data_IF_024821740295
#
_entry.id   IF_024821740295
#
_cell.length_a   1.000
_cell.length_b   1.000
_cell.length_c   1.000
_cell.angle_alpha   90.00
_cell.angle_beta   90.00
_cell.angle_gamma   90.00
#
_symmetry.space_group_name_H-M   'P 1'
#
loop_
_entity.id
_entity.type
_entity.pdbx_description
1 polymer ?
#
# COMPACT_ATOMS: atom_id res chain seq x y z
N UNK A 1 22.71 -12.04 -22.29
CA UNK A 1 21.82 -11.88 -22.41
C UNK A 1 21.15 -11.52 -21.08
N UNK A 2 20.65 -10.92 -21.27
CA UNK A 2 19.43 -10.42 -20.17
C UNK A 2 18.22 -11.25 -19.39
N UNK A 3 18.62 -12.66 -18.55
CA UNK A 3 17.98 -13.08 -18.05
C UNK A 3 16.74 -12.43 -17.30
N UNK A 4 15.53 -12.43 -17.87
CA UNK A 4 14.54 -11.51 -17.09
C UNK A 4 13.37 -12.36 -16.98
N UNK A 5 13.04 -12.47 -15.67
CA UNK A 5 11.28 -13.10 -15.62
C UNK A 5 10.48 -12.34 -16.09
N UNK A 6 9.26 -12.70 -16.59
CA UNK A 6 7.84 -11.82 -16.31
C UNK A 6 7.06 -12.40 -15.53
N UNK A 7 6.64 -11.42 -15.11
CA UNK A 7 5.37 -12.00 -13.55
C UNK A 7 4.21 -11.56 -14.24
N UNK A 8 2.52 -12.35 -14.62
CA UNK A 8 1.59 -12.19 -15.09
C UNK A 8 0.43 -11.26 -13.43
N UNK A 9 0.66 -11.97 -12.13
CA UNK A 9 0.19 -11.93 -10.99
C UNK A 9 0.78 -11.85 -10.07
N UNK A 10 0.52 -11.69 -8.94
CA UNK A 10 1.29 -11.73 -7.23
C UNK A 10 1.59 -13.17 -7.10
N UNK A 11 0.86 -14.03 -7.35
CA UNK A 11 1.24 -15.61 -7.15
C UNK A 11 2.55 -16.03 -8.29
N UNK A 12 2.10 -15.32 -9.45
CA UNK A 12 3.18 -15.85 -9.84
C UNK A 12 4.29 -15.26 -9.83
N UNK A 13 4.46 -13.98 -9.24
CA UNK A 13 5.79 -13.19 -8.80
C UNK A 13 6.22 -14.00 -7.67
N UNK A 14 4.93 -13.84 -6.44
CA UNK A 14 5.39 -14.95 -5.47
C UNK A 14 6.74 -16.27 -5.97
N UNK A 15 5.98 -16.99 -6.69
CA UNK A 15 7.04 -17.86 -6.97
C UNK A 15 8.07 -17.93 -7.76
N UNK A 16 8.08 -17.17 -8.37
CA UNK A 16 9.53 -16.44 -9.12
C UNK A 16 10.68 -16.03 -7.76
N UNK A 17 9.98 -15.30 -6.74
CA UNK A 17 10.97 -14.90 -5.90
C UNK A 17 11.09 -15.84 -4.88
N UNK A 18 11.00 -17.21 -4.82
CA UNK A 18 10.62 -18.18 -3.91
C UNK A 18 10.13 -17.43 -2.50
N UNK A 19 8.90 -16.89 -2.74
CA UNK A 19 7.89 -16.61 -1.26
C UNK A 19 6.97 -17.29 -1.07
N UNK A 20 6.34 -17.65 0.11
CA UNK A 20 4.52 -17.99 0.17
C UNK A 20 3.92 -17.48 -0.78
N UNK A 21 3.34 -18.16 -1.75
CA UNK A 21 1.90 -17.82 -2.26
C UNK A 21 0.67 -17.43 -1.25
N UNK A 22 0.79 -17.92 -0.05
CA UNK A 22 -0.32 -17.42 1.18
C UNK A 22 0.01 -15.90 1.71
N UNK A 23 1.09 -15.39 1.30
CA UNK A 23 1.68 -13.95 1.44
C UNK A 23 1.10 -12.71 0.41
N UNK A 24 0.92 -13.41 -0.86
CA UNK A 24 0.57 -12.56 -2.06
C UNK A 24 -0.87 -11.80 -1.94
N UNK A 25 -2.02 -12.62 -1.22
CA UNK A 25 -3.48 -11.73 -0.47
C UNK A 25 -2.82 -10.72 -0.22
N UNK A 26 -1.95 -10.72 1.18
CA UNK A 26 -2.05 -9.47 1.90
C UNK A 26 -1.18 -8.17 1.95
N UNK A 27 0.10 -9.22 0.72
CA UNK A 27 0.97 -8.15 -0.21
C UNK A 27 0.17 -7.21 -1.10
N UNK A 28 -0.73 -7.92 -1.91
CA UNK A 28 -1.71 -6.84 -2.88
C UNK A 28 -2.31 -6.13 -2.03
N UNK A 29 -2.92 -6.40 -1.13
CA UNK A 29 -3.70 -5.46 0.07
C UNK A 29 -3.07 -4.15 0.12
N UNK A 30 -1.97 -4.56 1.06
CA UNK A 30 -0.86 -3.34 1.46
C UNK A 30 -0.49 -2.42 0.16
N UNK A 31 -0.07 -3.01 -0.84
CA UNK A 31 0.15 -2.21 -2.54
C UNK A 31 -1.02 -1.68 -2.59
N UNK A 32 -1.91 -1.96 -2.93
CA UNK A 32 -3.73 -1.09 -3.04
C UNK A 32 -3.69 -0.12 -2.54
N UNK A 33 -3.78 -0.35 -0.57
CA UNK A 33 -3.57 0.59 -0.07
C UNK A 33 -2.79 2.02 -0.24
N UNK A 34 -1.30 1.37 -0.42
CA UNK A 34 -0.63 2.53 -0.15
C UNK A 34 -0.93 3.36 -1.72
N UNK A 35 -0.80 2.68 -2.68
CA UNK A 35 -1.30 3.52 -4.05
C UNK A 35 -2.38 4.29 -3.77
N UNK A 36 -3.64 3.41 -3.24
CA UNK A 36 -5.05 5.22 -3.80
C UNK A 36 -4.75 6.23 -2.40
N UNK A 37 -4.10 5.68 -0.87
CA UNK A 37 -3.50 6.56 -0.74
C UNK A 37 -2.64 7.78 -0.88
N UNK A 38 -1.62 7.17 -1.99
CA UNK A 38 -0.94 8.38 -2.77
C UNK A 38 -1.79 8.48 -4.04
N UNK A 39 -2.37 8.00 -4.34
CA UNK A 39 -2.83 8.96 -5.45
C UNK A 39 -4.03 9.90 -4.85
N UNK A 40 -4.59 9.81 -3.97
CA UNK A 40 -5.30 10.85 -2.70
C UNK A 40 -4.75 12.23 -3.16
N UNK A 41 -3.49 11.74 -2.19
CA UNK A 41 -2.33 13.10 -1.99
C UNK A 41 -2.35 14.10 -2.91
N UNK A 42 -1.31 13.06 -4.31
CA UNK A 42 -1.38 13.73 -5.36
C UNK A 42 -2.24 14.37 -6.07
N UNK A 43 -3.55 13.85 -6.07
CA UNK A 43 -5.14 14.28 -6.53
C UNK A 43 -5.53 15.38 -6.22
N UNK A 44 -5.27 15.79 -4.50
CA UNK A 44 -5.64 16.53 -3.49
C UNK A 44 -4.45 17.90 -3.42
N UNK A 45 -3.23 17.26 -4.51
CA UNK A 45 -2.38 18.57 -3.97
C UNK A 45 -1.86 18.65 -3.10
N UNK A 46 -2.01 17.86 -1.69
CA UNK A 46 -2.34 18.04 -0.30
C UNK A 46 -0.49 17.93 0.03
N UNK A 47 0.20 18.45 0.47
CA UNK A 47 1.55 18.38 1.35
C UNK A 47 1.69 17.17 2.31
N UNK A 48 2.91 16.47 2.83
CA UNK A 48 3.22 15.44 3.41
C UNK A 48 2.66 15.47 5.09
N UNK A 49 2.52 17.01 5.52
CA UNK A 49 2.10 17.86 6.52
C UNK A 49 0.80 17.62 6.86
N UNK A 50 -0.14 18.13 5.60
CA UNK A 50 -1.58 18.10 5.67
C UNK A 50 -2.18 16.71 5.56
N UNK A 51 -1.80 16.00 4.47
CA UNK A 51 -2.00 14.47 4.76
C UNK A 51 -1.69 13.89 6.26
N UNK A 52 -0.95 14.09 6.68
CA UNK A 52 -0.39 13.58 8.07
C UNK A 52 -1.57 14.39 9.45
N UNK A 53 -1.77 15.30 8.96
CA UNK A 53 -2.62 16.19 10.33
C UNK A 53 -4.24 15.45 9.78
N UNK A 54 -4.98 15.04 8.66
CA UNK A 54 -5.85 14.55 8.35
C UNK A 54 -5.86 13.10 8.30
N UNK A 55 -4.23 12.52 8.34
CA UNK A 55 -4.83 10.78 9.30
C UNK A 55 -4.34 10.51 10.47
N UNK A 56 -4.09 11.82 11.34
CA UNK A 56 -3.74 11.53 12.83
C UNK A 56 -2.11 10.91 13.03
N UNK A 57 -1.34 10.89 12.35
CA UNK A 57 -0.13 9.76 11.70
C UNK A 57 1.07 11.39 11.82
N UNK A 58 2.17 10.98 11.82
CA UNK A 58 3.19 11.54 11.80
C UNK A 58 3.76 12.08 10.11
N UNK A 59 4.03 12.63 9.48
CA UNK A 59 4.75 13.32 8.53
C UNK A 59 5.42 12.40 8.34
N UNK A 60 6.57 11.55 8.70
CA UNK A 60 7.25 10.50 8.12
C UNK A 60 6.61 9.24 8.01
N UNK A 61 5.45 9.06 8.37
CA UNK A 61 5.18 7.90 8.03
C UNK A 61 4.32 8.11 6.60
N UNK A 62 3.82 9.37 6.11
CA UNK A 62 3.22 9.62 4.91
C UNK A 62 4.43 9.50 3.99
N UNK A 63 5.63 10.47 4.46
CA UNK A 63 6.48 10.20 3.58
C UNK A 63 7.23 8.70 3.11
N UNK A 64 6.98 8.09 4.10
CA UNK A 64 7.61 6.21 3.74
C UNK A 64 6.22 5.80 2.90
N UNK A 65 5.05 5.68 2.89
CA UNK A 65 4.07 5.49 2.03
C UNK A 65 4.33 6.19 0.85
N UNK A 66 5.03 7.81 0.78
CA UNK A 66 4.77 8.20 -0.50
C UNK A 66 5.86 7.47 -1.31
N UNK A 67 6.66 6.80 -0.81
CA UNK A 67 8.19 6.46 -1.32
C UNK A 67 8.03 4.85 -1.45
N UNK A 68 6.21 4.35 -1.00
CA UNK A 68 6.59 2.51 -1.07
C UNK A 68 7.59 1.73 0.16
N UNK A 69 8.12 2.31 0.85
CA UNK A 69 8.36 2.49 2.12
C UNK A 69 7.43 1.74 3.63
N UNK A 70 6.94 0.44 2.94
CA UNK A 70 5.60 -0.12 4.16
C UNK A 70 6.49 -1.32 4.90
N UNK A 71 7.73 -1.04 5.51
CA UNK A 71 8.09 -2.01 6.07
C UNK A 71 7.38 -1.99 7.72
N UNK A 72 7.62 -0.58 8.11
CA UNK A 72 7.58 -0.50 9.47
C UNK A 72 5.82 0.03 9.33
N UNK A 73 5.06 -0.44 8.87
CA UNK A 73 4.11 0.40 8.65
C UNK A 73 2.79 -0.97 8.92
N UNK A 74 1.80 -1.34 9.69
CA UNK A 74 1.00 -1.92 9.57
C UNK A 74 0.00 -1.96 9.06
N UNK A 75 -0.78 -3.30 8.80
CA UNK A 75 -1.75 -3.25 7.65
C UNK A 75 -3.15 -2.35 8.08
N UNK A 76 -3.48 -2.43 9.12
CA UNK A 76 -4.16 -1.67 10.14
C UNK A 76 -4.11 -0.33 9.99
N UNK A 77 -3.22 0.18 10.33
CA UNK A 77 -2.46 1.40 9.97
C UNK A 77 -2.69 2.27 8.82
N UNK A 78 -2.29 1.20 7.75
CA UNK A 78 -2.72 1.77 6.35
C UNK A 78 -3.87 2.09 6.14
N UNK A 79 -5.19 0.99 6.97
CA UNK A 79 -6.21 0.99 6.81
C UNK A 79 -7.03 2.70 7.23
N UNK A 80 -6.70 3.22 8.58
CA UNK A 80 -6.85 4.20 9.51
C UNK A 80 -6.54 5.23 8.68
N UNK A 81 -5.21 5.45 8.12
CA UNK A 81 -4.50 6.54 7.03
C UNK A 81 -5.13 6.49 5.73
N UNK A 82 -6.26 5.54 5.19
CA UNK A 82 -6.69 5.60 4.29
C UNK A 82 -7.91 6.62 4.76
N UNK A 83 -8.92 5.64 5.68
CA UNK A 83 -10.00 6.19 6.41
C UNK A 83 -9.99 7.81 6.52
N UNK A 84 -9.11 8.01 7.24
CA UNK A 84 -8.96 9.58 7.69
C UNK A 84 -8.34 10.28 6.73
N UNK A 85 -8.04 10.21 5.55
CA UNK A 85 -7.70 10.78 3.82
C UNK A 85 -9.66 11.35 3.67
N UNK A 86 -10.55 10.13 3.79
CA UNK A 86 -11.87 10.00 3.30
C UNK A 86 -12.06 9.20 2.41
N UNK A 87 -10.76 8.26 2.45
CA UNK A 87 -11.26 6.86 1.14
C UNK A 87 -12.21 5.83 1.74
N UNK A 88 -13.07 5.46 1.32
CA UNK A 88 -13.78 4.26 1.77
C UNK A 88 -12.85 2.79 1.55
N UNK A 89 -12.66 1.89 2.55
CA UNK A 89 -12.10 0.90 2.34
C UNK A 89 -13.25 -0.07 2.36
N UNK A 90 -13.00 -1.66 1.43
CA UNK A 90 -13.94 -2.43 1.71
C UNK A 90 -13.13 -3.70 1.50
N UNK A 91 -13.31 -4.46 2.44
CA UNK A 91 -12.97 -6.35 2.22
C UNK A 91 -14.04 -7.14 1.79
N UNK A 92 -13.16 -7.83 1.27
CA UNK A 92 -14.37 -8.93 0.43
C UNK A 92 -13.43 -10.27 0.99
N UNK A 93 -14.19 -11.50 1.37
CA UNK A 93 -13.96 -12.59 1.16
C UNK A 93 -14.12 -13.54 -0.08
N UNK A 94 -13.35 -14.12 -0.36
CA UNK A 94 -13.66 -15.06 -1.90
C UNK A 94 -13.92 -16.10 -0.95
N UNK A 95 -14.98 -17.06 -1.21
CA UNK A 95 -15.28 -17.95 -1.31
C UNK A 95 -15.00 -19.31 -2.56
#
# INVERSE_FOLDING_TARGET
MKNFKEAKNIQELCKILGLPTSEGPKVKMRVDLAVAIRHLIERKKMTHQQAAEKSDVGRTVITAIMNGNLQKITTDRLIDIAQGLGLKVQLKIAS
#
